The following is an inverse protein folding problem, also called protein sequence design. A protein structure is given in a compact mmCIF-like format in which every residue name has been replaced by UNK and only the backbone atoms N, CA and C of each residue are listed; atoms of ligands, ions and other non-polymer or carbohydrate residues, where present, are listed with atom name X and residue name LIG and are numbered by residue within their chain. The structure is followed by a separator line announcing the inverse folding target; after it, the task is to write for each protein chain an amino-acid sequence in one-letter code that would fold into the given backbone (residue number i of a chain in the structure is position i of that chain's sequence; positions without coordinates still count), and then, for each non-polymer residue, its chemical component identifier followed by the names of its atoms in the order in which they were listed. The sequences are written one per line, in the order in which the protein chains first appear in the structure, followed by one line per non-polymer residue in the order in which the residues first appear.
data_IF_519745353136
#
_entry.id   IF_519745353136
#
_cell.length_a   1.000
_cell.length_b   1.000
_cell.length_c   1.000
_cell.angle_alpha   90.00
_cell.angle_beta   90.00
_cell.angle_gamma   90.00
#
_symmetry.space_group_name_H-M   'P 1'
#
loop_
_entity.id
_entity.type
_entity.pdbx_description
1 polymer ?
#
# COMPACT_ATOMS: atom_id res chain seq x y z
N UNK A 1 -33.40 -2.21 -8.34
CA UNK A 1 -32.03 -1.21 -8.05
C UNK A 1 -30.91 -1.83 -8.75
N UNK A 2 -30.50 -0.76 -9.94
CA UNK A 2 -29.11 -0.78 -10.57
C UNK A 2 -28.24 -1.05 -9.97
N UNK A 3 -26.79 -0.99 -10.85
CA UNK A 3 -25.61 -1.65 -9.43
C UNK A 3 -24.47 -0.75 -9.26
N UNK A 4 -24.12 -1.09 -8.07
CA UNK A 4 -22.93 -0.43 -8.07
C UNK A 4 -21.54 -1.85 -7.77
N UNK A 5 -21.22 -1.49 -9.33
CA UNK A 5 -19.51 -2.35 -10.16
C UNK A 5 -18.78 -1.67 -9.15
N UNK A 6 -18.09 -2.50 -8.79
CA UNK A 6 -16.62 -2.98 -8.51
C UNK A 6 -15.96 -3.93 -8.38
N UNK A 7 -16.51 -4.98 -9.88
CA UNK A 7 -15.70 -5.69 -10.23
C UNK A 7 -14.32 -5.15 -11.61
N UNK A 8 -13.05 -4.90 -10.42
CA UNK A 8 -12.00 -4.48 -10.85
C UNK A 8 -10.63 -4.99 -10.89
N UNK A 9 -9.72 -5.41 -10.90
CA UNK A 9 -8.80 -6.08 -10.78
C UNK A 9 -8.21 -7.37 -9.90
N UNK A 10 -9.24 -8.36 -10.44
CA UNK A 10 -9.77 -10.14 -10.22
C UNK A 10 -7.52 -10.89 -10.13
N UNK A 11 -6.61 -9.74 -10.86
CA UNK A 11 -5.47 -11.06 -11.27
C UNK A 11 -4.24 -9.97 -10.55
N UNK A 12 -4.70 -9.42 -9.15
CA UNK A 12 -3.72 -8.59 -8.56
C UNK A 12 -3.83 -9.24 -6.81
N UNK A 13 -2.57 -9.71 -6.76
CA UNK A 13 -2.35 -10.25 -5.19
C UNK A 13 -2.28 -9.33 -4.44
N UNK A 14 -3.51 -8.85 -3.41
CA UNK A 14 -3.00 -7.85 -2.20
C UNK A 14 -2.76 -8.44 -1.06
N UNK A 15 -1.66 -8.11 -0.42
CA UNK A 15 -1.21 -8.68 1.09
C UNK A 15 -1.08 -7.57 1.59
N UNK A 16 -2.02 -7.87 3.19
CA UNK A 16 -1.58 -7.29 4.33
C UNK A 16 -0.67 -7.17 5.21
N UNK A 17 -0.01 -6.74 5.41
CA UNK A 17 0.75 -6.26 6.34
C UNK A 17 1.03 -4.99 6.99
N UNK A 18 2.47 -5.07 7.63
CA UNK A 18 2.71 -4.24 8.90
C UNK A 18 4.31 -3.48 8.44
N UNK A 19 4.37 -2.01 8.12
CA UNK A 19 5.40 -0.88 7.95
C UNK A 19 6.21 -1.53 8.68
N UNK A 20 7.59 -2.50 8.74
CA UNK A 20 8.48 -2.16 9.74
C UNK A 20 9.94 -1.37 9.42
N UNK A 21 9.61 -0.85 8.07
CA UNK A 21 10.85 -0.30 7.75
C UNK A 21 10.56 1.59 6.78
N UNK A 22 11.09 2.62 6.45
CA UNK A 22 10.52 3.07 5.65
C UNK A 22 12.28 4.11 5.23
N UNK A 23 12.78 3.65 4.22
CA UNK A 23 14.19 3.87 3.89
C UNK A 23 13.32 4.56 2.43
N UNK A 24 13.57 6.10 3.04
CA UNK A 24 13.53 6.86 1.67
C UNK A 24 12.50 6.16 0.83
N UNK A 25 12.23 6.73 -0.51
CA UNK A 25 11.29 5.92 -1.14
C UNK A 25 10.46 4.41 -0.91
N UNK A 26 11.53 3.68 -0.38
CA UNK A 26 10.70 2.13 -0.20
C UNK A 26 10.48 2.20 1.03
N UNK A 27 9.29 0.96 1.05
CA UNK A 27 8.75 0.79 2.81
C UNK A 27 9.02 -0.64 2.81
N UNK A 28 9.37 -1.21 3.68
CA UNK A 28 9.57 -2.84 4.09
C UNK A 28 7.87 -3.19 4.72
N UNK A 29 7.20 -3.83 4.25
CA UNK A 29 5.68 -4.77 4.89
C UNK A 29 5.85 -5.81 5.09
N UNK A 30 5.79 -6.19 6.46
CA UNK A 30 5.77 -7.19 7.04
C UNK A 30 4.89 -7.99 7.11
N UNK A 31 4.57 -9.06 6.11
CA UNK A 31 3.48 -10.07 5.46
C UNK A 31 3.62 -11.31 6.25
N UNK A 32 3.19 -11.51 7.55
CA UNK A 32 3.46 -13.18 8.38
C UNK A 32 5.48 -12.82 8.53
N UNK A 33 5.81 -14.16 8.21
CA UNK A 33 7.00 -14.34 8.25
C UNK A 33 8.16 -13.64 7.51
N UNK A 34 7.49 -13.13 5.94
CA UNK A 34 7.85 -12.41 5.11
C UNK A 34 7.69 -11.07 5.21
N UNK A 35 8.98 -10.41 4.80
CA UNK A 35 9.30 -9.00 4.12
C UNK A 35 9.34 -8.44 3.07
N UNK A 36 8.31 -7.89 2.48
CA UNK A 36 8.06 -7.64 0.88
C UNK A 36 8.22 -6.15 0.65
N UNK A 37 9.53 -6.06 0.05
CA UNK A 37 9.77 -4.31 -0.04
C UNK A 37 8.83 -3.85 -0.62
N UNK A 38 8.05 -2.95 -0.76
CA UNK A 38 7.11 -1.75 -1.43
C UNK A 38 7.70 -0.51 -1.55
N UNK A 39 7.31 0.13 -2.56
CA UNK A 39 7.23 1.83 -2.73
C UNK A 39 5.74 2.28 -3.48
N UNK A 40 6.02 3.13 -2.62
CA UNK A 40 4.44 4.12 -3.02
C UNK A 40 4.34 4.26 -4.98
N UNK A 41 3.93 3.61 -5.75
CA UNK A 41 3.21 3.78 -7.21
C UNK A 41 3.36 4.98 -7.45
N UNK A 42 3.85 6.00 -7.46
CA UNK A 42 3.72 7.94 -7.79
C UNK A 42 3.43 8.54 -6.95
N UNK A 43 3.10 9.75 -7.16
CA UNK A 43 2.08 10.99 -6.11
C UNK A 43 1.33 10.62 -6.04
N UNK A 44 0.53 9.49 -5.10
CA UNK A 44 -0.66 9.43 -4.35
C UNK A 44 -1.42 10.73 -4.07
N UNK A 45 -1.99 11.56 -5.53
CA UNK A 45 -2.51 13.27 -5.32
C UNK A 45 -4.03 12.28 -4.39
N UNK A 46 -3.76 12.35 -3.24
CA UNK A 46 -4.67 12.78 -2.37
C UNK A 46 -5.06 14.22 -2.27
N UNK A 47 -6.06 14.62 -2.86
CA UNK A 47 -6.50 16.17 -2.83
C UNK A 47 -6.33 16.77 -1.45
N UNK A 48 -5.41 17.49 -1.47
CA UNK A 48 -5.59 18.61 -0.21
C UNK A 48 -4.31 18.11 1.07
N UNK A 49 -3.42 17.30 1.03
CA UNK A 49 -2.36 16.84 1.91
C UNK A 49 -1.31 16.79 1.64
N UNK A 50 -0.78 17.55 2.07
CA UNK A 50 1.07 18.06 1.64
C UNK A 50 1.75 17.35 2.55
N UNK A 51 1.22 15.68 2.53
CA UNK A 51 2.01 14.49 3.43
C UNK A 51 3.11 13.82 2.95
N UNK A 52 4.38 14.29 3.26
CA UNK A 52 5.99 14.09 2.77
C UNK A 52 5.71 12.55 3.20
N UNK A 53 5.48 12.18 3.89
CA UNK A 53 5.55 10.75 4.49
C UNK A 53 3.74 10.29 4.70
N UNK A 54 2.60 9.51 3.96
CA UNK A 54 1.66 9.10 4.43
C UNK A 54 1.80 7.98 5.12
N UNK A 55 2.70 6.94 5.01
CA UNK A 55 3.06 5.94 5.70
C UNK A 55 4.28 6.01 6.46
N UNK A 56 3.94 4.98 8.28
CA UNK A 56 5.30 5.63 9.24
C UNK A 56 5.21 4.32 9.16
N UNK A 57 6.43 3.43 9.95
CA UNK A 57 6.63 2.24 10.35
C UNK A 57 5.78 1.71 11.53
N UNK A 58 5.15 1.18 11.41
CA UNK A 58 3.65 0.08 12.89
C UNK A 58 2.77 0.43 11.51
N UNK A 59 2.49 1.18 10.74
CA UNK A 59 1.10 1.13 9.92
C UNK A 59 0.89 -0.33 9.40
N UNK A 60 -0.38 -0.71 9.11
CA UNK A 60 -0.64 -1.66 8.39
C UNK A 60 -0.98 -1.29 7.33
N UNK A 61 -0.66 -1.90 6.12
CA UNK A 61 -0.84 -1.59 4.69
C UNK A 61 -1.57 -2.62 3.74
N UNK A 62 -2.28 -2.21 3.12
CA UNK A 62 -2.18 -3.31 2.11
C UNK A 62 -1.65 -3.06 0.73
N UNK A 63 -0.89 -3.90 0.35
CA UNK A 63 0.05 -3.90 -1.29
C UNK A 63 -0.21 -4.52 -1.93
N UNK A 64 -0.53 -3.97 -2.92
CA UNK A 64 -0.15 -4.46 -4.51
C UNK A 64 0.59 -5.02 -4.92
N UNK A 65 0.41 -6.95 -4.97
CA UNK A 65 2.17 -7.45 -6.04
C UNK A 65 1.25 -7.62 -7.22
N UNK A 66 2.02 -7.15 -8.09
CA UNK A 66 1.95 -7.48 -9.62
C UNK A 66 3.30 -8.05 -10.18
#
# INVERSE_FOLDING_TARGET
MAPSSTAVDSDATHLDGVVTSSTGSWYDVQVGDRTIPSRLRGKFRLTEQDVTNPVAVGDRVTIRVT
#
